data_IF_907047547585
#
_entry.id   IF_907047547585
#
_cell.length_a   1.000
_cell.length_b   1.000
_cell.length_c   1.000
_cell.angle_alpha   90.00
_cell.angle_beta   90.00
_cell.angle_gamma   90.00
#
_symmetry.space_group_name_H-M   'P 1'
#
loop_
_entity.id
_entity.type
_entity.pdbx_description
1 polymer ?
#
# COMPACT_ATOMS: atom_id res chain seq x y z
N UNK A 1 3.72 -1.27 -47.80
CA UNK A 1 2.47 -0.60 -46.89
C UNK A 1 2.19 -2.13 -46.16
N UNK A 2 2.61 -2.38 -44.95
CA UNK A 2 1.63 -3.57 -43.88
C UNK A 2 1.23 -2.82 -43.00
N UNK A 3 -0.29 -2.76 -42.52
CA UNK A 3 -0.85 -2.10 -41.40
C UNK A 3 -0.89 -2.90 -40.85
N UNK A 4 -0.66 -2.37 -39.20
CA UNK A 4 -0.68 -3.29 -38.00
C UNK A 4 -2.09 -3.74 -37.52
N UNK A 5 -2.32 -4.87 -37.55
CA UNK A 5 -3.49 -5.70 -37.26
C UNK A 5 -3.52 -6.32 -35.57
N UNK A 6 -2.37 -5.65 -34.47
CA UNK A 6 -2.74 -5.98 -33.05
C UNK A 6 -3.76 -5.23 -32.50
N UNK A 7 -4.03 -3.89 -33.20
CA UNK A 7 -5.50 -2.95 -32.15
C UNK A 7 -6.63 -3.59 -32.25
N UNK A 8 -7.42 -4.06 -33.01
CA UNK A 8 -8.64 -4.70 -33.52
C UNK A 8 -8.96 -5.97 -32.87
N UNK A 9 -7.59 -6.78 -32.51
CA UNK A 9 -8.16 -8.06 -31.83
C UNK A 9 -8.84 -7.77 -30.19
N UNK A 10 -7.99 -6.67 -29.64
CA UNK A 10 -7.94 -5.85 -28.16
C UNK A 10 -9.09 -5.82 -27.58
N UNK A 11 -9.46 -4.89 -28.80
CA UNK A 11 -11.06 -4.16 -29.05
C UNK A 11 -11.97 -5.30 -27.97
N UNK A 12 -11.85 -6.84 -29.43
CA UNK A 12 -12.99 -7.40 -29.38
C UNK A 12 -13.32 -8.36 -28.46
N UNK A 13 -11.90 -8.98 -28.12
CA UNK A 13 -11.36 -9.46 -26.49
C UNK A 13 -12.23 -9.04 -25.75
N UNK A 14 -11.93 -7.55 -25.95
CA UNK A 14 -12.22 -6.39 -24.36
C UNK A 14 -14.20 -6.73 -24.32
N UNK A 15 -14.29 -6.77 -25.26
CA UNK A 15 -16.18 -6.65 -25.15
C UNK A 15 -16.58 -7.60 -25.21
N UNK A 16 -16.06 -8.73 -25.84
CA UNK A 16 -16.91 -9.94 -25.60
C UNK A 16 -16.66 -10.56 -24.19
N UNK A 17 -15.67 -9.91 -23.47
CA UNK A 17 -15.50 -10.35 -22.05
C UNK A 17 -16.61 -9.62 -21.14
N UNK A 18 -16.45 -8.07 -21.43
CA UNK A 18 -17.45 -7.53 -21.25
C UNK A 18 -19.22 -8.00 -21.70
N UNK A 19 -19.18 -8.31 -22.43
CA UNK A 19 -20.29 -9.04 -23.03
C UNK A 19 -20.89 -10.34 -21.74
N UNK A 20 -19.81 -11.27 -21.68
CA UNK A 20 -20.12 -12.17 -21.33
C UNK A 20 -20.46 -11.81 -19.79
N UNK A 21 -19.47 -11.34 -19.25
CA UNK A 21 -19.46 -10.93 -17.63
C UNK A 21 -20.99 -10.15 -18.01
N UNK A 22 -21.69 -9.44 -18.30
CA UNK A 22 -23.08 -8.64 -18.62
C UNK A 22 -23.88 -9.73 -19.17
N UNK A 23 -23.79 -10.83 -19.32
CA UNK A 23 -24.85 -12.23 -19.67
C UNK A 23 -24.59 -12.88 -18.88
N UNK A 24 -23.64 -13.21 -17.91
CA UNK A 24 -23.95 -13.88 -16.57
C UNK A 24 -24.57 -13.52 -15.39
N UNK A 25 -24.70 -11.92 -15.38
CA UNK A 25 -25.71 -11.11 -14.49
C UNK A 25 -26.97 -11.37 -14.33
N UNK A 26 -27.88 -12.03 -15.20
CA UNK A 26 -29.26 -11.99 -15.40
C UNK A 26 -29.65 -13.37 -14.58
N UNK A 27 -28.47 -14.34 -14.16
CA UNK A 27 -29.21 -15.11 -13.28
C UNK A 27 -28.48 -15.68 -11.80
N UNK A 28 -27.54 -14.57 -11.86
CA UNK A 28 -26.64 -14.66 -10.85
C UNK A 28 -27.37 -13.66 -10.03
N UNK A 29 -27.56 -12.54 -10.41
CA UNK A 29 -28.59 -11.19 -9.43
C UNK A 29 -29.48 -12.41 -8.31
N UNK A 30 -29.77 -13.35 -8.09
CA UNK A 30 -30.37 -14.09 -6.89
C UNK A 30 -29.34 -14.53 -5.84
N UNK A 31 -28.08 -14.81 -6.29
CA UNK A 31 -27.10 -15.14 -5.73
C UNK A 31 -26.59 -14.39 -4.59
N UNK A 32 -26.08 -12.68 -5.23
CA UNK A 32 -25.11 -12.02 -5.04
C UNK A 32 -25.81 -10.80 -4.34
N UNK A 33 -27.49 -10.69 -4.78
CA UNK A 33 -28.21 -9.54 -4.59
C UNK A 33 -29.46 -10.42 -3.84
N UNK A 34 -29.44 -11.16 -3.08
CA UNK A 34 -30.83 -11.98 -2.48
C UNK A 34 -31.68 -10.91 -1.82
N UNK A 35 -32.60 -11.89 -1.44
CA UNK A 35 -33.77 -11.15 -0.98
C UNK A 35 -33.84 -9.89 0.65
N UNK A 36 -32.30 -9.53 0.63
CA UNK A 36 -31.68 -9.59 1.59
C UNK A 36 -31.12 -7.91 1.36
N UNK A 37 -31.83 -6.87 2.26
CA UNK A 37 -31.50 -5.36 1.55
C UNK A 37 -30.00 -4.79 1.64
N UNK A 38 -29.70 -4.41 0.80
CA UNK A 38 -28.54 -3.53 0.67
C UNK A 38 -28.52 -3.26 2.09
N UNK A 39 -27.26 -3.09 2.69
CA UNK A 39 -26.79 -2.06 3.44
C UNK A 39 -25.42 -1.70 2.92
N UNK A 40 -25.03 -0.09 3.87
CA UNK A 40 -24.10 0.60 3.34
C UNK A 40 -23.36 0.93 4.83
N UNK A 41 -22.14 0.93 4.84
CA UNK A 41 -21.39 1.22 6.18
C UNK A 41 -20.50 2.37 5.71
N UNK A 42 -20.57 3.20 6.43
CA UNK A 42 -19.16 4.91 6.40
C UNK A 42 -18.13 4.59 7.62
N UNK A 43 -17.10 4.79 7.42
CA UNK A 43 -16.13 4.28 8.50
C UNK A 43 -14.63 5.21 8.43
N UNK A 44 -14.24 5.58 9.50
CA UNK A 44 -12.73 5.80 8.86
C UNK A 44 -11.83 4.91 9.53
N UNK A 45 -10.26 5.26 9.59
CA UNK A 45 -9.44 4.15 10.11
C UNK A 45 -8.26 4.99 10.66
N UNK A 46 -7.79 4.34 11.16
CA UNK A 46 -6.31 5.05 11.65
C UNK A 46 -5.47 4.01 12.38
N UNK A 47 -4.14 4.28 11.86
CA UNK A 47 -3.25 3.13 12.95
C UNK A 47 -1.70 3.34 12.28
N UNK A 48 -1.11 2.74 12.70
CA UNK A 48 0.22 2.85 12.01
C UNK A 48 0.90 1.71 10.53
N UNK A 49 1.92 2.36 9.89
CA UNK A 49 2.12 1.90 8.43
C UNK A 49 3.61 1.74 8.60
N UNK A 50 4.07 0.73 7.60
CA UNK A 50 5.54 0.28 7.68
C UNK A 50 5.93 0.36 6.37
N UNK A 51 7.44 0.66 5.96
CA UNK A 51 7.56 0.45 4.18
C UNK A 51 8.43 -0.41 4.66
N UNK A 52 8.64 -1.07 3.37
CA UNK A 52 9.55 -2.62 3.04
C UNK A 52 9.90 -2.30 1.53
N UNK A 53 11.17 -1.88 1.28
CA UNK A 53 11.73 -1.17 0.55
C UNK A 53 13.53 -1.12 0.83
N UNK A 54 14.09 -0.84 -0.08
CA UNK A 54 15.75 -0.87 -0.04
C UNK A 54 16.38 0.07 1.25
N UNK A 55 15.55 1.31 1.43
CA UNK A 55 15.83 2.33 2.38
C UNK A 55 15.23 1.69 3.59
N UNK A 56 16.43 1.93 4.72
CA UNK A 56 15.64 1.79 6.22
C UNK A 56 15.61 0.53 6.99
N UNK A 57 15.94 -0.55 6.34
CA UNK A 57 15.60 -1.81 6.80
C UNK A 57 16.01 -2.23 8.09
N UNK A 58 15.98 -3.27 8.98
CA UNK A 58 16.53 -3.22 10.15
C UNK A 58 17.63 -4.57 10.11
N UNK A 59 18.11 -5.28 11.07
CA UNK A 59 19.79 -6.13 10.93
C UNK A 59 19.43 -7.57 10.20
N UNK A 60 19.78 -7.81 8.89
CA UNK A 60 20.23 -8.82 8.03
C UNK A 60 20.25 -8.42 6.59
N UNK A 61 20.16 -9.58 5.56
CA UNK A 61 19.96 -9.61 4.40
C UNK A 61 18.24 -9.15 4.04
N UNK A 62 17.67 -8.28 3.47
CA UNK A 62 15.93 -8.40 3.17
C UNK A 62 15.47 -9.27 3.57
N UNK A 63 15.12 -9.64 4.74
CA UNK A 63 14.10 -10.70 5.14
C UNK A 63 12.64 -10.39 5.06
N UNK A 64 12.27 -11.09 4.90
CA UNK A 64 10.94 -11.00 4.14
C UNK A 64 9.63 -10.35 5.86
N UNK A 65 9.10 -9.86 5.51
CA UNK A 65 8.34 -9.13 6.44
C UNK A 65 8.40 -8.43 7.69
N UNK A 66 8.63 -9.17 8.69
CA UNK A 66 8.67 -9.00 9.97
C UNK A 66 9.96 -8.21 10.67
N UNK A 67 10.82 -8.66 10.08
CA UNK A 67 12.58 -8.34 10.35
C UNK A 67 13.13 -7.00 10.29
N UNK A 68 12.24 -6.49 8.60
CA UNK A 68 12.76 -5.01 8.54
C UNK A 68 12.05 -4.05 8.98
N UNK A 69 11.11 -4.32 9.96
CA UNK A 69 10.27 -3.26 10.33
C UNK A 69 10.93 -2.22 11.24
N UNK A 70 11.41 -0.96 11.11
CA UNK A 70 12.15 -0.21 11.72
C UNK A 70 10.63 0.44 12.61
N UNK A 71 10.71 0.36 13.95
CA UNK A 71 9.43 0.84 14.55
C UNK A 71 9.85 2.45 15.05
N UNK A 72 10.88 2.83 14.66
CA UNK A 72 11.40 4.26 14.71
C UNK A 72 10.84 5.31 13.49
N UNK A 73 10.40 4.31 12.48
CA UNK A 73 10.20 4.88 11.17
C UNK A 73 8.46 4.86 10.98
N UNK A 74 7.73 4.28 12.11
CA UNK A 74 6.73 3.75 11.87
C UNK A 74 5.70 5.10 12.05
N UNK A 75 4.98 5.36 10.68
CA UNK A 75 3.99 6.77 10.62
C UNK A 75 2.55 6.22 10.83
N UNK A 76 1.81 6.81 10.89
CA UNK A 76 0.01 7.35 11.09
C UNK A 76 -0.08 7.31 9.62
N UNK A 77 -1.20 6.26 9.41
CA UNK A 77 -2.09 5.71 8.30
C UNK A 77 -3.42 6.27 8.97
N UNK A 78 -4.06 7.10 8.16
CA UNK A 78 -5.24 7.86 7.82
C UNK A 78 -6.56 7.50 7.58
N UNK A 79 -7.55 7.45 7.01
CA UNK A 79 -8.37 7.03 5.85
C UNK A 79 -9.58 7.14 6.12
N UNK A 80 -10.89 6.48 5.13
CA UNK A 80 -12.26 6.48 5.56
C UNK A 80 -12.47 5.92 4.30
N UNK A 81 -13.72 4.97 4.33
CA UNK A 81 -14.21 4.15 3.81
C UNK A 81 -15.24 4.34 3.53
N UNK A 82 -16.11 3.41 2.49
CA UNK A 82 -17.33 3.34 2.35
C UNK A 82 -17.77 1.96 1.97
N UNK A 83 -18.52 0.54 2.54
CA UNK A 83 -18.65 -0.32 2.05
C UNK A 83 -19.92 -0.37 2.07
N UNK A 84 -20.43 -1.12 0.58
CA UNK A 84 -22.02 -1.64 0.44
C UNK A 84 -22.20 -3.28 0.25
N UNK A 85 -23.03 -4.03 1.09
CA UNK A 85 -23.12 -4.95 1.50
C UNK A 85 -24.20 -5.64 0.81
N UNK A 86 -24.15 -6.28 -0.53
CA UNK A 86 -25.25 -6.55 -1.16
C UNK A 86 -26.26 -8.05 0.08
N UNK A 87 -25.39 -8.34 0.50
CA UNK A 87 -25.49 -9.87 1.34
C UNK A 87 -24.58 -9.82 2.45
N UNK A 88 -24.67 -10.62 3.13
CA UNK A 88 -24.24 -10.94 4.60
C UNK A 88 -22.38 -11.68 4.49
N UNK A 89 -22.51 -12.09 2.90
CA UNK A 89 -21.34 -12.95 3.10
C UNK A 89 -20.13 -11.58 2.69
N UNK A 90 -20.42 -11.06 1.57
CA UNK A 90 -19.70 -10.18 0.42
C UNK A 90 -20.06 -8.33 0.80
N UNK A 91 -18.83 -7.66 1.03
CA UNK A 91 -19.05 -6.38 1.14
C UNK A 91 -17.69 -5.75 0.19
N UNK A 92 -18.67 -5.12 -1.05
CA UNK A 92 -17.73 -4.43 -1.58
C UNK A 92 -16.99 -2.89 -1.02
N UNK A 93 -16.15 -2.15 -0.68
CA UNK A 93 -15.24 -1.22 -0.35
C UNK A 93 -14.89 -0.39 -0.88
N UNK A 94 -14.81 0.74 -1.32
CA UNK A 94 -14.15 2.39 -1.63
C UNK A 94 -13.41 2.69 0.15
N UNK A 95 -12.10 2.75 -0.40
CA UNK A 95 -11.40 3.75 0.66
C UNK A 95 -10.40 4.52 0.06
N UNK A 96 -10.34 5.53 0.72
CA UNK A 96 -9.29 6.91 0.81
C UNK A 96 -8.35 7.33 1.44
N UNK A 97 -7.02 7.20 1.73
CA UNK A 97 -6.36 6.52 2.67
C UNK A 97 -5.26 7.62 2.56
N UNK A 98 -4.07 8.02 3.59
CA UNK A 98 -2.91 8.65 3.40
C UNK A 98 -1.97 8.64 4.66
N UNK A 99 -0.98 8.23 3.92
CA UNK A 99 -0.11 7.78 4.85
C UNK A 99 1.42 8.51 4.79
N UNK A 100 2.57 8.76 5.81
CA UNK A 100 3.88 8.98 5.60
C UNK A 100 4.40 7.84 5.39
N UNK A 101 5.88 7.89 4.38
CA UNK A 101 6.90 6.91 4.68
C UNK A 101 7.97 7.17 4.67
N UNK A 102 9.02 6.67 5.30
CA UNK A 102 10.44 7.04 6.05
C UNK A 102 11.30 6.40 5.90
N UNK A 103 12.47 6.53 5.62
CA UNK A 103 13.82 5.05 5.18
C UNK A 103 14.82 6.26 5.49
N UNK A 104 16.01 5.39 6.43
CA UNK A 104 17.11 6.52 6.80
C UNK A 104 18.12 5.10 6.81
N UNK A 105 19.25 4.89 6.26
CA UNK A 105 20.34 4.32 6.62
C UNK A 105 21.21 4.24 7.65
N UNK A 106 21.35 5.76 8.36
CA UNK A 106 22.11 6.23 9.15
C UNK A 106 22.01 5.39 10.35
N UNK A 107 20.48 4.64 10.52
CA UNK A 107 20.10 4.81 12.21
C UNK A 107 19.85 2.77 11.91
N UNK A 108 20.41 2.15 11.17
CA UNK A 108 21.01 0.82 10.97
C UNK A 108 21.67 0.22 11.71
N UNK A 109 21.18 -0.98 12.60
CA UNK A 109 22.24 -1.08 13.66
C UNK A 109 22.89 -2.14 13.18
N UNK A 110 24.16 -2.14 12.99
CA UNK A 110 25.34 -2.98 12.48
C UNK A 110 25.28 -4.49 13.02
N UNK A 111 25.17 -5.81 12.76
CA UNK A 111 25.07 -6.90 13.00
C UNK A 111 25.97 -7.78 11.99
N UNK A 112 26.26 -7.06 10.72
CA UNK A 112 26.52 -7.91 9.66
C UNK A 112 27.32 -7.19 8.66
N UNK A 113 27.88 -7.87 7.82
CA UNK A 113 28.36 -6.96 6.57
C UNK A 113 27.73 -6.17 5.93
N UNK A 114 25.79 -6.72 5.27
CA UNK A 114 25.36 -6.20 4.10
C UNK A 114 24.76 -5.23 5.04
N UNK A 115 24.38 -5.03 6.44
CA UNK A 115 24.07 -3.78 7.10
C UNK A 115 25.11 -2.40 7.07
N UNK A 116 26.44 -2.90 7.13
CA UNK A 116 27.55 -2.16 7.08
C UNK A 116 27.43 -1.51 5.71
N UNK A 117 27.26 -2.53 4.76
CA UNK A 117 26.77 -1.66 3.08
C UNK A 117 25.97 -0.35 2.92
N UNK A 118 24.82 -1.07 3.68
CA UNK A 118 23.85 -0.01 3.64
C UNK A 118 24.11 1.33 4.65
N UNK A 119 25.00 0.96 5.39
CA UNK A 119 24.79 2.09 6.73
C UNK A 119 25.99 3.12 5.85
N UNK A 120 26.96 2.26 4.83
CA UNK A 120 27.89 3.33 4.37
C UNK A 120 27.23 4.17 3.00
N UNK A 121 26.37 3.36 2.44
CA UNK A 121 25.23 4.42 1.47
C UNK A 121 24.99 5.49 2.11
N UNK A 122 24.35 5.48 3.58
CA UNK A 122 23.46 6.43 4.59
C UNK A 122 22.79 7.46 3.48
N UNK A 123 22.24 7.01 2.68
CA UNK A 123 21.02 7.11 2.60
C UNK A 123 19.36 7.35 2.99
N UNK A 124 19.02 8.57 2.70
CA UNK A 124 17.24 8.77 3.28
C UNK A 124 16.30 9.07 2.35
N UNK A 125 14.80 9.15 2.70
CA UNK A 125 13.97 9.30 1.87
C UNK A 125 12.82 9.82 2.92
N UNK A 126 11.79 10.32 1.90
CA UNK A 126 10.72 9.92 2.63
C UNK A 126 10.04 10.20 1.90
N UNK A 127 8.21 9.98 1.64
CA UNK A 127 7.10 10.37 0.61
C UNK A 127 5.72 10.38 1.70
N UNK A 128 4.87 11.18 1.13
CA UNK A 128 3.89 11.20 1.34
C UNK A 128 2.81 10.28 0.35
N UNK A 129 2.38 9.43 0.97
CA UNK A 129 1.22 8.08 0.19
C UNK A 129 0.30 8.83 0.07
N UNK A 130 -0.76 8.95 -0.92
CA UNK A 130 -2.55 9.31 -1.44
C UNK A 130 -2.90 8.08 -2.20
N UNK A 131 -3.66 7.41 -1.68
CA UNK A 131 -4.17 6.05 -2.01
C UNK A 131 -5.84 5.89 -2.17
N UNK A 132 -6.30 5.65 -3.43
CA UNK A 132 -7.68 4.89 -3.53
C UNK A 132 -7.86 3.99 -3.80
N UNK A 133 -8.30 2.97 -2.55
CA UNK A 133 -8.47 1.56 -3.29
C UNK A 133 -10.32 0.72 -3.51
N UNK A 134 -10.22 0.18 -4.05
CA UNK A 134 -11.77 -0.40 -4.15
C UNK A 134 -11.28 -2.48 -4.01
N UNK A 135 -11.84 -2.84 -2.90
CA UNK A 135 -11.49 -3.86 -2.25
C UNK A 135 -13.13 -4.95 -2.24
N UNK A 136 -13.14 -6.39 -2.38
CA UNK A 136 -13.99 -6.52 -1.98
C UNK A 136 -13.77 -7.61 -0.95
N UNK A 137 -14.95 -7.30 0.31
CA UNK A 137 -14.61 -8.25 1.53
C UNK A 137 -15.32 -9.34 1.84
N UNK A 138 -14.90 -10.16 1.90
CA UNK A 138 -15.30 -11.87 2.35
C UNK A 138 -15.52 -12.04 3.49
N UNK A 139 -16.56 -12.55 4.29
CA UNK A 139 -16.51 -13.00 5.53
C UNK A 139 -16.88 -14.26 5.87
N UNK A 140 -16.16 -14.85 6.16
CA UNK A 140 -16.31 -16.39 5.92
C UNK A 140 -16.83 -17.19 7.17
N UNK A 141 -17.50 -16.60 8.62
CA UNK A 141 -18.30 -17.00 9.40
C UNK A 141 -19.85 -16.69 8.99
N UNK A 142 -20.15 -16.25 7.68
CA UNK A 142 -21.46 -15.80 7.47
C UNK A 142 -21.57 -17.10 6.01
N UNK A 143 -20.48 -17.46 5.93
CA UNK A 143 -20.48 -18.58 4.51
C UNK A 143 -21.02 -19.95 5.21
N UNK A 144 -20.25 -20.71 6.22
CA UNK A 144 -20.19 -21.62 6.81
C UNK A 144 -21.91 -22.01 7.78
N UNK A 145 -23.12 -20.88 7.81
CA UNK A 145 -23.78 -21.30 8.63
C UNK A 145 -24.95 -20.16 7.64
N UNK A 146 -26.46 -21.04 7.31
CA UNK A 146 -27.00 -20.54 6.39
C UNK A 146 -28.06 -19.36 8.16
N UNK A 147 -26.91 -18.08 8.11
CA UNK A 147 -27.27 -17.07 8.99
C UNK A 147 -27.90 -16.32 8.26
N UNK A 148 -29.15 -15.36 8.76
CA UNK A 148 -29.17 -14.46 8.30
C UNK A 148 -28.54 -13.42 8.87
N UNK A 149 -28.61 -11.97 8.32
CA UNK A 149 -28.12 -10.82 9.08
C UNK A 149 -28.95 -10.62 10.50
N UNK A 150 -29.71 -11.57 10.76
CA UNK A 150 -30.10 -11.24 12.21
C UNK A 150 -29.32 -11.90 13.23
N UNK A 151 -28.93 -13.16 12.57
CA UNK A 151 -28.51 -14.11 13.37
C UNK A 151 -26.73 -14.38 13.69
N UNK A 152 -26.18 -13.42 12.46
CA UNK A 152 -24.83 -12.66 12.50
C UNK A 152 -23.95 -12.64 13.61
N UNK A 153 -23.09 -13.23 13.92
CA UNK A 153 -22.04 -13.08 15.30
C UNK A 153 -21.86 -11.73 15.79
N UNK A 154 -21.64 -11.30 16.35
CA UNK A 154 -21.03 -9.42 16.67
C UNK A 154 -19.58 -9.79 16.44
N UNK A 155 -18.74 -10.48 16.36
CA UNK A 155 -17.31 -10.71 15.96
C UNK A 155 -17.12 -11.34 14.95
N UNK A 156 -16.90 -10.54 13.26
CA UNK A 156 -16.80 -11.01 12.44
C UNK A 156 -15.31 -10.81 11.51
N UNK A 157 -14.67 -12.19 11.17
CA UNK A 157 -13.33 -11.85 10.37
C UNK A 157 -13.92 -11.82 9.24
N UNK A 158 -12.62 -11.12 8.38
CA UNK A 158 -13.18 -11.00 7.12
C UNK A 158 -11.60 -10.86 6.50
N UNK A 159 -11.40 -10.97 5.17
CA UNK A 159 -10.35 -11.04 4.00
C UNK A 159 -10.78 -10.29 3.13
N UNK A 160 -9.99 -9.11 2.70
CA UNK A 160 -10.01 -8.53 1.47
C UNK A 160 -9.35 -8.14 0.52
N UNK A 161 -9.88 -8.57 -0.54
CA UNK A 161 -8.71 -7.93 -2.04
C UNK A 161 -9.05 -7.14 -2.82
N UNK A 162 -8.09 -6.91 -3.26
CA UNK A 162 -8.36 -5.53 -4.60
C UNK A 162 -7.76 -4.66 -5.52
N UNK A 163 -8.05 -4.19 -5.63
CA UNK A 163 -7.30 -2.84 -6.65
C UNK A 163 -7.05 -1.76 -6.25
N UNK A 164 -6.03 -0.85 -6.42
CA UNK A 164 -6.00 0.67 -5.51
C UNK A 164 -4.91 1.27 -6.85
N UNK A 165 -4.64 2.63 -6.39
CA UNK A 165 -4.19 3.34 -7.27
C UNK A 165 -3.27 4.32 -5.92
N UNK A 166 -1.84 4.72 -6.37
CA UNK A 166 -1.80 5.65 -5.33
C UNK A 166 -0.47 6.86 -5.98
N UNK A 167 0.12 7.60 -5.14
CA UNK A 167 0.36 8.69 -5.30
C UNK A 167 1.37 8.90 -4.03
N UNK A 168 2.89 8.51 -5.00
CA UNK A 168 3.80 9.02 -4.03
C UNK A 168 4.73 10.48 -4.49
N UNK A 169 5.52 10.84 -3.94
CA UNK A 169 6.99 11.69 -4.17
C UNK A 169 8.21 11.79 -3.20
N UNK A 170 8.91 11.33 -3.71
CA UNK A 170 10.00 10.47 -2.78
C UNK A 170 10.93 12.40 -2.67
N UNK A 171 11.29 12.19 -1.50
CA UNK A 171 12.17 12.97 -1.05
C UNK A 171 13.55 13.01 -0.56
N UNK A 172 14.97 12.96 -0.53
CA UNK A 172 15.74 12.83 0.45
C UNK A 172 16.54 14.25 0.88
N UNK A 173 17.37 13.96 1.80
CA UNK A 173 17.33 15.20 2.64
C UNK A 173 18.73 15.76 2.41
N UNK A 174 19.69 16.67 2.17
CA UNK A 174 20.80 17.51 2.68
C UNK A 174 20.77 17.98 4.45
N UNK A 175 21.78 17.37 4.55
CA UNK A 175 22.75 18.47 5.36
C UNK A 175 23.50 19.52 5.90
N UNK A 176 22.89 20.90 6.05
CA UNK A 176 23.84 21.87 6.44
C UNK A 176 24.78 21.78 7.64
N UNK A 177 25.73 22.72 7.29
CA UNK A 177 26.77 23.03 8.38
C UNK A 177 26.12 22.75 10.30
N UNK A 178 25.01 23.48 10.07
CA UNK A 178 24.26 23.10 11.56
C UNK A 178 23.79 21.58 11.89
N UNK A 179 23.57 21.05 10.94
CA UNK A 179 22.82 19.53 10.98
C UNK A 179 21.28 19.23 10.58
N UNK A 180 20.77 20.58 10.12
CA UNK A 180 19.21 21.00 10.03
C UNK A 180 19.50 20.33 8.65
N UNK A 181 18.08 19.46 8.51
CA UNK A 181 17.81 18.17 7.34
C UNK A 181 16.71 19.31 6.36
N UNK A 182 17.37 19.92 4.72
CA UNK A 182 16.88 20.13 3.59
C UNK A 182 16.05 19.09 2.64
N UNK A 183 15.15 18.85 2.53
CA UNK A 183 14.49 18.08 0.98
C UNK A 183 14.17 18.73 0.24
N UNK A 184 14.65 17.74 -1.14
CA UNK A 184 14.63 17.53 -2.07
C UNK A 184 13.99 16.70 -2.72
N UNK A 185 12.94 16.72 -3.23
CA UNK A 185 12.18 16.14 -4.47
C UNK A 185 13.14 15.34 -5.41
N UNK A 186 13.26 14.08 -5.48
CA UNK A 186 14.41 12.60 -6.11
C UNK A 186 13.86 12.62 -7.58
N UNK A 187 12.66 12.54 -7.78
CA UNK A 187 12.15 12.33 -9.14
C UNK A 187 12.56 13.21 -10.57
N UNK A 188 12.65 14.41 -9.76
CA UNK A 188 12.79 15.49 -11.50
C UNK A 188 14.95 14.96 -11.44
N UNK A 189 15.70 14.73 -10.45
CA UNK A 189 16.74 14.66 -10.17
C UNK A 189 17.49 13.53 -11.20
N UNK A 190 16.64 12.21 -11.52
CA UNK A 190 16.82 11.40 -12.01
C UNK A 190 18.46 10.61 -11.67
N UNK A 191 17.89 10.00 -10.47
CA UNK A 191 19.49 9.66 -9.57
C UNK A 191 20.18 8.62 -9.93
N UNK A 192 19.36 7.53 -10.80
CA UNK A 192 19.88 6.38 -11.50
C UNK A 192 19.60 6.76 -13.27
N UNK A 193 19.83 7.46 -13.60
CA UNK A 193 19.91 8.43 -14.89
C UNK A 193 18.97 7.91 -15.96
N UNK A 194 17.73 8.38 -15.33
CA UNK A 194 16.46 7.88 -15.56
C UNK A 194 15.91 8.53 -17.28
N UNK A 195 15.93 7.83 -18.40
CA UNK A 195 16.07 8.72 -19.18
C UNK A 195 17.30 9.38 -19.78
N UNK A 196 18.21 8.79 -19.64
CA UNK A 196 19.84 9.17 -19.69
C UNK A 196 20.22 8.38 -21.00
N UNK A 197 21.07 8.83 -22.24
CA UNK A 197 20.95 8.10 -23.39
C UNK A 197 22.19 6.94 -22.93
N UNK A 198 22.65 6.62 -22.35
CA UNK A 198 23.99 6.01 -21.75
C UNK A 198 23.25 4.95 -20.96
N UNK A 199 21.86 5.26 -20.41
CA UNK A 199 21.68 4.36 -19.42
C UNK A 199 20.06 3.86 -20.09
N UNK A 200 20.32 3.32 -21.35
CA UNK A 200 19.04 2.88 -21.76
C UNK A 200 17.41 2.07 -21.46
N UNK A 201 18.08 1.46 -20.32
CA UNK A 201 17.28 0.38 -19.05
C UNK A 201 16.45 1.18 -18.05
N UNK A 202 16.77 2.38 -17.75
CA UNK A 202 16.73 3.33 -16.71
C UNK A 202 15.41 4.38 -17.55
N UNK A 203 14.08 3.77 -16.95
CA UNK A 203 13.05 4.95 -17.43
C UNK A 203 12.78 5.71 -16.68
N UNK A 204 12.12 6.77 -17.09
CA UNK A 204 11.79 7.66 -16.09
C UNK A 204 10.26 7.00 -15.11
N UNK A 205 10.36 6.99 -14.03
CA UNK A 205 8.86 6.08 -13.61
C UNK A 205 8.05 7.58 -13.33
N UNK A 206 6.49 6.98 -13.35
CA UNK A 206 5.24 7.61 -12.89
C UNK A 206 5.41 7.80 -11.06
N UNK A 207 4.62 9.29 -10.69
CA UNK A 207 4.59 9.50 -9.22
C UNK A 207 3.19 8.65 -9.10
N UNK A 208 2.08 8.14 -9.66
CA UNK A 208 0.79 7.74 -9.80
C UNK A 208 1.13 6.15 -10.54
N UNK A 209 0.98 5.24 -9.49
CA UNK A 209 0.83 3.63 -9.80
C UNK A 209 -0.19 3.06 -9.46
N UNK A 210 -0.08 1.55 -10.12
CA UNK A 210 -1.10 0.59 -9.56
C UNK A 210 -0.48 -0.22 -8.37
N UNK A 211 -1.47 -0.66 -7.11
CA UNK A 211 -1.18 -1.80 -6.11
C UNK A 211 -2.18 -2.60 -6.00
N UNK A 212 -1.84 -3.77 -5.06
CA UNK A 212 -2.90 -5.05 -4.93
C UNK A 212 -3.05 -4.33 -3.88
N UNK A 213 -4.16 -4.13 -2.71
CA UNK A 213 -4.49 -4.01 -1.39
C UNK A 213 -4.77 -5.53 -0.89
N UNK A 214 -3.59 -6.23 -0.11
CA UNK A 214 -4.59 -7.57 0.13
C UNK A 214 -4.33 -7.82 1.56
N UNK A 215 -5.53 -8.82 2.11
CA UNK A 215 -5.23 -8.39 3.75
C UNK A 215 -6.72 -8.85 4.59
N UNK A 216 -6.72 -8.63 5.99
CA UNK A 216 -7.94 -9.03 6.71
C UNK A 216 -8.15 -8.11 7.77
N UNK A 217 -8.49 -8.69 8.25
CA UNK A 217 -9.24 -7.79 9.78
C UNK A 217 -10.30 -8.81 10.58
N UNK A 218 -10.64 -7.87 11.76
CA UNK A 218 -11.70 -8.65 12.52
C UNK A 218 -12.81 -7.21 12.53
N UNK A 219 -14.09 -7.59 12.90
CA UNK A 219 -14.77 -6.46 13.00
C UNK A 219 -15.79 -6.65 14.18
N UNK A 220 -16.05 -6.25 15.00
CA UNK A 220 -17.03 -6.39 16.15
C UNK A 220 -18.01 -5.30 16.37
N UNK A 221 -19.26 -6.02 16.34
CA UNK A 221 -20.77 -4.99 16.47
C UNK A 221 -20.56 -4.55 17.49
N UNK A 222 -20.60 -3.70 18.15
CA UNK A 222 -20.84 -3.11 19.55
C UNK A 222 -22.53 -2.83 19.24
N UNK A 223 -23.26 -2.24 18.83
CA UNK A 223 -24.76 -2.28 18.34
C UNK A 223 -25.22 -2.69 17.02
N UNK A 224 -26.48 -2.49 16.29
CA UNK A 224 -26.84 -2.82 14.76
C UNK A 224 -26.09 -1.31 14.38
N UNK A 225 -25.73 -0.60 14.88
CA UNK A 225 -25.26 0.61 13.84
C UNK A 225 -23.48 0.55 13.94
N UNK A 226 -23.45 0.71 15.07
CA UNK A 226 -21.83 0.98 15.29
C UNK A 226 -20.77 -0.46 15.15
N UNK A 227 -19.73 -0.44 14.74
CA UNK A 227 -18.50 -1.12 14.76
C UNK A 227 -17.25 -0.76 14.88
N UNK A 228 -16.84 -1.51 15.48
CA UNK A 228 -14.85 -1.50 16.15
C UNK A 228 -14.36 -2.27 14.85
N UNK A 229 -13.21 -2.13 14.17
CA UNK A 229 -12.68 -2.95 13.52
C UNK A 229 -11.03 -2.96 14.05
N UNK A 230 -10.15 -3.72 13.57
CA UNK A 230 -8.82 -4.20 13.37
C UNK A 230 -8.18 -4.60 12.15
N UNK A 231 -8.06 -4.22 11.34
CA UNK A 231 -7.54 -4.55 10.18
C UNK A 231 -6.05 -4.69 9.60
N UNK A 232 -5.59 -5.57 9.31
CA UNK A 232 -4.03 -5.74 8.66
C UNK A 232 -4.30 -5.34 7.09
N UNK A 233 -3.54 -4.90 6.43
CA UNK A 233 -3.37 -4.68 4.87
C UNK A 233 -2.04 -4.13 4.10
N UNK A 234 -1.57 -5.02 3.51
CA UNK A 234 -0.55 -5.28 2.92
C UNK A 234 -0.75 -4.57 1.35
N UNK A 235 -0.03 -3.88 1.15
CA UNK A 235 -0.03 -3.51 -0.15
C UNK A 235 1.23 -3.78 -1.69
N UNK A 236 0.72 -4.49 -1.85
CA UNK A 236 1.74 -5.39 -3.26
C UNK A 236 1.74 -4.50 -4.21
N UNK A 237 3.08 -3.31 -4.45
CA UNK A 237 3.21 -2.57 -5.57
C UNK A 237 4.09 -3.43 -6.45
N UNK A 238 3.84 -2.53 -8.08
CA UNK A 238 4.54 -2.74 -9.11
C UNK A 238 5.99 -1.89 -9.56
N UNK A 239 6.23 -1.12 -8.63
CA UNK A 239 7.42 -0.19 -9.00
C UNK A 239 8.62 -0.34 -7.61
N UNK A 240 9.72 -0.34 -7.83
CA UNK A 240 10.63 -0.33 -7.32
C UNK A 240 11.26 1.31 -6.50
N UNK A 241 10.56 2.02 -7.16
CA UNK A 241 10.64 3.98 -6.69
C UNK A 241 10.33 4.34 -5.54
N UNK A 242 9.31 4.11 -4.95
CA UNK A 242 9.00 4.51 -3.31
C UNK A 242 9.36 5.16 -2.96
N UNK A 243 10.46 4.48 -2.96
CA UNK A 243 12.25 5.68 -2.17
C UNK A 243 13.53 6.50 -2.81
N UNK A 244 13.00 6.00 -4.65
CA UNK A 244 13.69 6.20 -5.57
C UNK A 244 15.30 5.31 -5.57
N UNK A 245 15.47 4.46 -5.14
CA UNK A 245 16.08 3.25 -4.45
C UNK A 245 16.15 2.14 -5.50
N UNK A 246 16.65 1.89 -6.95
CA UNK A 246 16.57 0.79 -7.38
C UNK A 246 17.56 0.00 -8.18
N UNK A 247 18.59 0.86 -8.67
CA UNK A 247 19.47 -0.15 -9.49
C UNK A 247 20.99 0.36 -9.27
N UNK A 248 22.25 1.29 -10.09
CA UNK A 248 23.34 0.77 -9.72
C UNK A 248 23.58 2.81 -9.84
N UNK A 249 24.37 3.06 -9.26
CA UNK A 249 25.16 4.13 -8.94
C UNK A 249 25.47 4.55 -10.26
N UNK A 250 25.69 6.01 -10.95
CA UNK A 250 25.53 6.27 -12.60
C UNK A 250 26.98 7.51 -12.32
N UNK A 251 27.54 7.47 -13.63
CA UNK A 251 28.57 8.62 -13.60
C UNK A 251 28.39 9.69 -13.29
N UNK A 252 28.56 10.45 -12.15
CA UNK A 252 27.89 12.20 -11.90
C UNK A 252 28.43 13.25 -12.79
N UNK A 253 28.91 13.07 -13.85
CA UNK A 253 29.73 13.62 -14.96
C UNK A 253 28.37 13.80 -15.85
N UNK A 254 27.29 13.21 -15.98
CA UNK A 254 26.13 12.69 -16.71
C UNK A 254 25.20 13.76 -16.33
N UNK A 255 25.07 13.77 -14.63
CA UNK A 255 24.35 15.06 -14.57
C UNK A 255 24.39 16.29 -15.17
N UNK A 256 25.47 16.93 -14.78
CA UNK A 256 25.76 17.99 -15.86
C UNK A 256 25.70 17.99 -17.38
N UNK A 257 25.67 17.22 -17.80
CA UNK A 257 25.18 16.93 -19.59
C UNK A 257 23.51 16.65 -19.39
N UNK A 258 23.09 16.39 -18.08
CA UNK A 258 21.51 16.23 -18.65
C UNK A 258 20.51 17.46 -17.66
N UNK A 259 21.03 17.80 -16.87
CA UNK A 259 20.40 18.61 -16.10
C UNK A 259 20.62 20.08 -15.80
N UNK A 260 20.10 20.66 -15.34
CA UNK A 260 20.44 22.29 -15.44
C UNK A 260 21.79 22.35 -14.46
N UNK A 261 22.36 23.27 -14.12
CA UNK A 261 23.82 23.48 -12.84
C UNK A 261 22.83 23.77 -11.63
N UNK A 262 22.29 23.65 -11.18
CA UNK A 262 21.76 23.77 -9.87
C UNK A 262 21.00 22.27 -9.52
N UNK A 263 20.11 21.85 -10.46
CA UNK A 263 20.03 20.24 -10.46
C UNK A 263 20.87 19.60 -10.70
N UNK A 264 21.99 19.63 -11.17
CA UNK A 264 22.97 18.96 -11.30
C UNK A 264 23.92 18.96 -10.10
N UNK A 265 24.31 20.35 -8.99
CA UNK A 265 24.54 20.02 -7.71
C UNK A 265 23.77 19.82 -6.98
N UNK A 266 23.01 19.30 -6.96
CA UNK A 266 21.85 18.41 -6.13
C UNK A 266 21.97 17.18 -6.23
N UNK A 267 21.71 16.42 -7.58
CA UNK A 267 21.87 15.48 -7.94
C UNK A 267 23.26 14.88 -7.39
N UNK A 268 24.41 15.24 -7.54
CA UNK A 268 25.55 14.65 -7.58
C UNK A 268 25.73 14.55 -5.72
N UNK A 269 24.87 15.48 -5.05
CA UNK A 269 24.72 15.41 -3.55
C UNK A 269 24.25 14.07 -3.38
N UNK A 270 22.70 14.10 -3.94
CA UNK A 270 21.48 13.14 -3.01
C UNK A 270 22.19 11.77 -3.82
N UNK A 271 22.34 12.09 -5.31
CA UNK A 271 22.69 10.47 -5.41
C UNK A 271 23.79 9.96 -4.50
N UNK A 272 24.76 10.06 -4.26
CA UNK A 272 25.47 9.16 -3.53
C UNK A 272 26.17 10.10 -1.84
N UNK A 273 25.67 9.88 -0.92
CA UNK A 273 25.69 10.31 0.18
C UNK A 273 26.74 9.26 1.26
N UNK A 274 27.68 8.07 0.51
CA UNK A 274 28.55 7.54 1.73
C UNK A 274 29.41 8.28 2.51
N UNK A 275 30.02 7.60 3.66
CA UNK A 275 30.44 7.68 4.97
C UNK A 275 31.85 7.59 4.85
N UNK A 276 32.39 6.34 4.09
CA UNK A 276 33.45 5.68 4.48
C UNK A 276 34.15 4.89 5.38
N UNK A 277 32.46 4.66 6.20
CA UNK A 277 33.04 3.48 6.93
C UNK A 277 33.95 2.06 7.21
N UNK A 278 33.43 1.07 5.54
CA UNK A 278 34.09 0.29 5.34
C UNK A 278 35.77 0.25 4.74
N UNK A 279 35.31 1.31 3.92
CA UNK A 279 36.46 2.06 2.77
C UNK A 279 36.98 3.46 3.48
N UNK A 280 38.01 3.51 4.34
CA UNK A 280 37.89 4.93 4.73
C UNK A 280 39.02 5.66 3.75
N UNK A 281 38.36 6.77 3.60
CA UNK A 281 38.51 7.67 2.37
C UNK A 281 37.97 7.63 0.62
N UNK A 282 36.59 6.56 1.04
CA UNK A 282 35.59 6.34 -0.03
C UNK A 282 34.62 7.54 0.55
N UNK A 283 34.91 8.12 -0.28
CA UNK A 283 33.81 9.21 -0.80
C UNK A 283 32.14 8.75 -1.20
N UNK A 284 32.46 7.94 -2.29
CA UNK A 284 31.93 7.61 -3.51
C UNK A 284 31.55 6.14 -4.26
N UNK A 285 31.30 6.07 -4.40
CA UNK A 285 30.69 4.38 -5.22
C UNK A 285 31.17 4.67 -6.59
N UNK A 286 31.55 3.42 -7.39
CA UNK A 286 31.85 3.57 -8.85
C UNK A 286 30.93 3.42 -9.56
N UNK A 287 30.50 4.26 -10.60
CA UNK A 287 29.53 3.91 -11.58
C UNK A 287 29.50 2.58 -11.88
N UNK A 288 28.25 2.16 -11.73
CA UNK A 288 27.97 0.54 -11.79
C UNK A 288 27.90 -0.18 -10.62
N UNK A 289 28.06 -0.19 -10.03
CA UNK A 289 27.85 -0.46 -8.51
C UNK A 289 26.73 -0.31 -7.89
N UNK A 290 26.48 -1.28 -7.21
CA UNK A 290 24.56 -1.58 -6.99
C UNK A 290 24.04 -0.38 -6.19
N UNK A 291 23.37 -0.11 -6.05
CA UNK A 291 22.65 1.36 -5.16
C UNK A 291 21.07 0.64 -4.67
N UNK A 292 20.76 0.27 -5.91
CA UNK A 292 19.10 -0.89 -5.14
C UNK A 292 19.21 -2.04 -5.56
N UNK A 293 18.31 -2.87 -5.23
CA UNK A 293 17.61 -4.45 -5.10
C UNK A 293 17.05 -4.32 -6.16
N UNK A 294 16.76 -4.25 -7.47
CA UNK A 294 16.08 -4.31 -8.43
C UNK A 294 14.95 -5.70 -8.54
N UNK A 295 15.25 -6.92 -8.26
CA UNK A 295 14.47 -7.87 -7.98
C UNK A 295 13.30 -7.55 -7.20
N UNK A 296 13.16 -6.65 -6.12
CA UNK A 296 12.23 -6.91 -5.56
C UNK A 296 11.44 -5.43 -5.58
N UNK A 297 10.22 -5.40 -5.90
CA UNK A 297 9.32 -4.39 -5.57
C UNK A 297 8.54 -3.80 -4.20
N UNK A 298 8.60 -2.45 -4.60
CA UNK A 298 8.65 -1.72 -3.00
C UNK A 298 7.38 -1.98 -2.59
N UNK A 299 7.22 -2.15 -1.12
CA UNK A 299 6.01 -2.38 -0.54
C UNK A 299 5.62 -2.01 0.57
N UNK A 300 4.13 -2.04 1.26
CA UNK A 300 4.01 -1.51 2.10
C UNK A 300 3.29 -1.92 2.84
N UNK A 301 2.72 -2.12 4.43
CA UNK A 301 1.28 -2.48 5.04
C UNK A 301 1.20 -1.55 6.18
N UNK A 302 -0.11 -1.62 6.62
CA UNK A 302 -0.53 -0.95 7.83
C UNK A 302 -1.65 -2.07 9.02
N UNK A 303 -1.23 -1.58 10.05
CA UNK A 303 -2.43 -2.24 11.17
C UNK A 303 -2.80 -0.67 11.62
N UNK A 304 -4.52 -0.92 11.69
CA UNK A 304 -5.16 0.46 11.50
C UNK A 304 -6.33 -0.35 12.54
N UNK A 305 -7.05 0.34 13.11
CA UNK A 305 -8.22 0.38 14.08
C UNK A 305 -9.30 1.13 12.87
N UNK A 306 -10.01 0.74 12.76
CA UNK A 306 -11.78 1.22 12.26
C UNK A 306 -12.71 1.33 13.34
N UNK A 307 -13.53 2.64 12.82
CA UNK A 307 -14.50 2.48 13.44
C UNK A 307 -15.69 3.04 12.36
N UNK A 308 -16.69 1.78 12.49
CA UNK A 308 -17.83 2.39 11.28
C UNK A 308 -19.27 2.61 11.50
N UNK A 309 -19.97 2.90 10.74
CA UNK A 309 -21.20 3.15 11.00
C UNK A 309 -22.16 2.94 10.01
N UNK A 310 -22.93 1.87 10.53
CA UNK A 310 -24.12 1.28 9.49
C UNK A 310 -24.98 2.42 9.10
N UNK A 311 -24.99 2.84 7.63
CA UNK A 311 -26.29 3.64 7.36
C UNK A 311 -27.11 3.35 6.52
N UNK A 312 -28.82 3.59 6.87
CA UNK A 312 -29.99 3.28 6.15
C UNK A 312 -30.59 2.52 7.18
N UNK A 313 -31.96 2.21 7.35
CA UNK A 313 -33.11 1.55 8.11
C UNK A 313 -32.24 0.49 8.86
N UNK A 314 -32.32 1.16 10.07
CA UNK A 314 -31.66 -0.70 11.40
C UNK A 314 -33.02 -0.99 11.64
N UNK A 315 -32.96 -2.31 11.14
CA UNK A 315 -34.31 -2.73 11.56
C UNK A 315 -33.79 -3.06 12.70
N UNK A 316 -35.07 -2.48 13.66
CA UNK A 316 -35.05 -2.56 15.06
C UNK A 316 -34.67 -3.62 15.71
N UNK A 317 -33.65 -3.97 16.46
CA UNK A 317 -33.62 -4.75 17.46
C UNK A 317 -33.29 -6.15 17.42
N UNK A 318 -32.07 -6.52 16.32
CA UNK A 318 -32.11 -7.97 16.67
C UNK A 318 -31.74 -8.35 17.92
N UNK A 319 -30.76 -7.55 18.37
CA UNK A 319 -29.93 -7.48 19.99
C UNK A 319 -31.66 -7.85 20.92
N UNK A 320 -32.18 -6.65 21.02
CA UNK A 320 -33.39 -6.60 21.74
C UNK A 320 -34.43 -8.06 21.26
N UNK A 321 -34.63 -8.56 20.15
CA UNK A 321 -35.59 -9.17 19.98
C UNK A 321 -35.00 -10.74 20.74
N UNK A 322 -34.06 -11.03 20.10
CA UNK A 322 -33.31 -11.84 21.26
C UNK A 322 -33.05 -12.05 22.45
N UNK A 323 -32.88 -11.07 22.91
CA UNK A 323 -33.28 -10.89 24.64
C UNK A 323 -34.76 -11.19 25.13
N UNK A 324 -35.89 -10.77 23.96
CA UNK A 324 -37.30 -10.78 24.48
C UNK A 324 -37.65 -12.06 23.98
N UNK A 325 -37.03 -12.72 22.95
CA UNK A 325 -37.30 -14.14 22.69
C UNK A 325 -36.64 -15.13 23.72
N UNK A 326 -35.16 -14.60 24.74
CA UNK A 326 -35.20 -15.33 25.67
C UNK A 326 -35.80 -15.19 27.10
N UNK A 327 -36.48 -14.26 27.41
CA UNK A 327 -37.32 -13.60 28.58
C UNK A 327 -38.82 -14.47 28.04
N UNK A 328 -39.20 -14.82 27.34
CA UNK A 328 -40.34 -15.15 26.91
C UNK A 328 -40.74 -16.59 27.21
N UNK A 329 -41.34 -16.19 28.96
CA UNK A 329 -41.73 -17.52 29.41
C UNK A 329 -42.51 -18.52 28.44
N UNK A 330 -42.09 -19.91 28.75
CA UNK A 330 -43.30 -21.09 28.04
C UNK A 330 -44.18 -20.64 28.48
N UNK A 331 -45.52 -20.70 27.31
CA UNK A 331 -46.55 -20.72 27.93
C UNK A 331 -47.06 -22.14 27.99
N UNK A 332 -47.11 -22.17 29.53
CA UNK A 332 -47.97 -23.57 30.29
C UNK A 332 -49.64 -23.89 29.20
N UNK A 333 -49.33 -24.85 28.73
CA UNK A 333 -50.45 -25.29 28.43
C UNK A 333 -51.52 -26.12 29.20
#
# INVERSE_FOLDING_TARGET
MKRPLPYFIGRITLSFVCCIILSYGSQSQHLIFGNEKTKWEAGVCFGPSFFLGDLGGNAGKGTRFIKDVNLQFTKMMKGAFITMYPNSIIGFRLSADYTFLEGDDAVIHTTGIDELWRKQRNLDFRTDIWEANACIELYPTMMFGRRSQEDAPRLRPYGLIGLGIFHFNPQGSLKDANGNKTWYNLQPLKLEGQGFAEYPNSKPYKLTQLNIPMGGGLKYFISDRFNLGVEFLYRKTFTDNIDDVSKNYIDPALFIKYLSPQEADLAIKLSDKSIGIIYPGMTRYEPGTQRGDTKQFDTYFSFVAKIGIQLGPVYENTFARRAARQTRCPAVY
#
